data_IF_833738850681
#
_entry.id   IF_833738850681
#
_cell.length_a   1.000
_cell.length_b   1.000
_cell.length_c   1.000
_cell.angle_alpha   90.00
_cell.angle_beta   90.00
_cell.angle_gamma   90.00
#
_symmetry.space_group_name_H-M   'P 1'
#
loop_
_entity.id
_entity.type
_entity.pdbx_description
1 polymer ?
#
# COMPACT_ATOMS: atom_id res chain seq x y z
N UNK A 1 -4.07 -9.16 8.69
CA UNK A 1 -3.06 -8.99 8.04
C UNK A 1 -1.89 -8.13 9.05
N UNK A 2 -1.09 -8.54 8.61
CA UNK A 2 0.37 -7.01 8.71
C UNK A 2 0.32 -6.22 7.72
N UNK A 3 0.14 -4.92 8.34
CA UNK A 3 -0.02 -3.60 7.26
C UNK A 3 0.92 -2.53 7.99
N UNK A 4 1.34 -2.36 6.65
CA UNK A 4 2.17 -0.92 6.97
C UNK A 4 2.25 0.20 5.89
N UNK A 5 1.67 1.12 6.35
CA UNK A 5 1.27 2.68 5.91
C UNK A 5 2.26 3.85 6.34
N UNK A 6 2.10 3.83 4.36
CA UNK A 6 2.95 5.31 4.05
C UNK A 6 2.24 6.64 3.74
N UNK A 7 2.31 7.72 4.40
CA UNK A 7 1.88 9.21 4.06
C UNK A 7 2.33 10.12 4.85
N UNK A 8 2.98 10.84 4.21
CA UNK A 8 3.36 12.12 5.03
C UNK A 8 2.89 13.03 5.61
N UNK A 9 1.58 13.03 5.90
CA UNK A 9 0.81 13.53 6.84
C UNK A 9 0.44 12.67 8.17
N UNK A 10 1.62 13.00 9.16
CA UNK A 10 1.07 12.27 9.79
C UNK A 10 0.12 11.78 10.84
N UNK A 11 -0.96 13.25 10.90
CA UNK A 11 -2.08 13.13 11.15
C UNK A 11 -3.03 11.82 10.34
N UNK A 12 -2.62 12.00 8.95
CA UNK A 12 -3.78 11.27 8.16
C UNK A 12 -3.18 9.33 8.54
N UNK A 13 -1.96 9.39 8.73
CA UNK A 13 -1.33 8.29 8.98
C UNK A 13 -1.64 7.68 9.77
N UNK A 14 -1.60 8.51 10.93
CA UNK A 14 -2.35 7.63 12.30
C UNK A 14 -3.65 7.58 12.67
N UNK A 15 -4.44 8.18 11.14
CA UNK A 15 -6.26 8.12 11.34
C UNK A 15 -6.26 6.84 10.75
N UNK A 16 -5.29 6.38 9.51
CA UNK A 16 -5.49 5.39 8.59
C UNK A 16 -5.02 4.32 9.33
N UNK A 17 -3.89 4.39 10.07
CA UNK A 17 -3.70 3.06 11.14
C UNK A 17 -4.29 2.61 12.05
N UNK A 18 -5.21 3.90 12.70
CA UNK A 18 -6.15 3.50 13.52
C UNK A 18 -7.37 2.74 13.14
N UNK A 19 -8.13 2.98 12.12
CA UNK A 19 -9.07 2.32 10.77
C UNK A 19 -8.67 1.21 10.78
N UNK A 20 -7.52 1.07 10.48
CA UNK A 20 -6.42 -0.89 9.94
C UNK A 20 -7.14 -1.73 11.34
N UNK A 21 -6.15 -1.20 12.50
CA UNK A 21 -6.86 -1.85 13.43
C UNK A 21 -8.31 -1.96 13.86
N UNK A 22 -9.33 -1.22 13.78
CA UNK A 22 -10.26 -1.06 14.35
C UNK A 22 -10.89 -2.42 13.08
N UNK A 23 -10.14 -3.14 11.66
CA UNK A 23 -10.48 -3.96 11.06
C UNK A 23 -9.91 -5.19 11.47
N UNK A 24 -9.25 -4.88 12.79
CA UNK A 24 -8.47 -6.37 13.32
C UNK A 24 -7.47 -6.48 12.53
N UNK A 25 -6.66 -5.71 11.61
CA UNK A 25 -5.13 -5.90 11.05
C UNK A 25 -4.02 -5.28 12.04
N UNK A 26 -3.35 -5.84 11.86
CA UNK A 26 -1.73 -5.24 12.58
C UNK A 26 -1.29 -4.31 12.00
N UNK A 27 -1.02 -3.07 12.61
CA UNK A 27 -0.28 -1.65 12.14
C UNK A 27 1.49 -2.48 12.23
N UNK A 28 1.79 -2.33 11.44
CA UNK A 28 3.69 -3.14 11.45
C UNK A 28 4.65 -1.73 11.60
N UNK A 29 3.98 -0.30 10.90
CA UNK A 29 5.12 0.51 11.09
C UNK A 29 3.92 1.84 10.53
N UNK A 30 4.36 2.87 10.72
CA UNK A 30 3.80 3.94 9.78
C UNK A 30 4.93 4.95 9.36
N UNK A 31 5.45 5.27 7.86
CA UNK A 31 5.89 6.12 7.42
C UNK A 31 6.00 6.96 6.78
N UNK A 32 6.63 8.15 6.43
CA UNK A 32 6.31 9.20 5.65
C UNK A 32 6.65 9.27 4.10
N UNK A 33 7.48 8.25 3.55
CA UNK A 33 8.52 9.13 2.53
C UNK A 33 8.45 7.48 1.71
N UNK A 34 8.62 7.82 0.18
CA UNK A 34 8.61 6.71 -0.56
C UNK A 34 9.61 5.91 -0.12
N UNK A 35 11.07 6.48 0.04
CA UNK A 35 11.82 5.44 0.25
C UNK A 35 12.20 4.91 2.06
N UNK A 36 11.25 5.50 2.96
CA UNK A 36 10.97 4.97 4.10
C UNK A 36 10.15 3.61 3.86
N UNK A 37 9.25 3.73 2.94
CA UNK A 37 8.30 2.48 2.67
C UNK A 37 9.15 1.60 1.88
N UNK A 38 9.99 1.52 1.16
CA UNK A 38 10.78 0.33 0.69
C UNK A 38 11.55 0.07 1.44
N UNK A 39 12.35 0.54 2.31
CA UNK A 39 13.04 0.30 2.83
C UNK A 39 12.17 -0.60 4.20
N UNK A 40 11.23 0.00 4.72
CA UNK A 40 9.93 -1.04 6.28
C UNK A 40 9.85 -2.12 5.41
N UNK A 41 9.00 -2.37 4.10
CA UNK A 41 8.77 -3.23 3.45
C UNK A 41 9.56 -4.31 3.21
N UNK A 42 11.37 -4.28 3.40
CA UNK A 42 12.23 -5.31 3.26
C UNK A 42 12.47 -5.43 4.85
N UNK A 43 12.27 -4.48 5.52
CA UNK A 43 12.00 -5.29 7.08
C UNK A 43 11.29 -6.00 7.38
N UNK A 44 9.74 -5.34 7.38
CA UNK A 44 8.71 -6.11 7.80
C UNK A 44 8.11 -7.56 7.32
N UNK A 45 7.89 -7.15 5.74
CA UNK A 45 7.29 -8.25 4.70
C UNK A 45 5.91 -7.81 5.15
N UNK A 46 5.32 -6.63 4.79
CA UNK A 46 3.73 -7.09 5.30
C UNK A 46 3.43 -7.61 4.54
N UNK A 47 1.94 -7.77 4.69
CA UNK A 47 0.79 -8.23 3.81
C UNK A 47 0.37 -7.59 3.01
N UNK A 48 0.74 -6.34 3.52
CA UNK A 48 0.12 -5.85 2.55
C UNK A 48 0.55 -3.87 3.17
N UNK A 49 0.89 -3.20 1.91
CA UNK A 49 1.25 -1.45 1.65
C UNK A 49 -0.36 -1.10 1.38
N UNK A 50 -0.57 0.19 2.15
CA UNK A 50 -1.51 1.26 2.20
C UNK A 50 0.02 2.18 2.08
N UNK A 51 -0.58 3.05 0.65
CA UNK A 51 0.37 4.89 0.44
C UNK A 51 0.18 5.38 -0.07
N UNK A 52 -0.10 6.27 0.56
CA UNK A 52 -0.55 7.48 -0.49
C UNK A 52 0.66 7.87 -1.41
N UNK A 53 0.01 8.73 -2.61
CA UNK A 53 0.56 9.06 -4.34
C UNK A 53 1.31 10.23 -3.72
N UNK A 54 0.71 10.93 -3.06
CA UNK A 54 1.53 12.60 -2.74
C UNK A 54 2.52 12.39 -1.48
N UNK A 55 3.80 12.01 -2.02
CA UNK A 55 5.22 11.95 -0.94
C UNK A 55 6.29 12.80 -1.33
N UNK A 56 6.95 13.41 -0.55
CA UNK A 56 7.91 14.12 -1.16
C UNK A 56 9.53 13.20 -1.77
N UNK A 57 9.87 13.45 -2.51
CA UNK A 57 10.87 13.54 -3.16
C UNK A 57 10.21 12.00 -4.27
N UNK A 58 9.99 10.91 -3.68
CA UNK A 58 9.71 10.06 -4.34
C UNK A 58 7.95 9.56 -3.87
N UNK A 59 7.31 9.53 -5.35
CA UNK A 59 5.96 9.36 -5.04
C UNK A 59 5.63 7.86 -4.98
N UNK A 60 4.38 7.84 -4.38
CA UNK A 60 3.72 6.44 -4.07
C UNK A 60 3.18 5.48 -5.00
N UNK A 61 3.12 5.50 -6.57
CA UNK A 61 3.47 4.69 -7.92
C UNK A 61 5.20 4.44 -7.76
N UNK A 62 5.72 5.62 -7.57
CA UNK A 62 7.43 5.01 -8.41
C UNK A 62 7.78 4.07 -6.62
N UNK A 63 7.25 4.29 -6.02
CA UNK A 63 8.02 3.38 -4.39
C UNK A 63 6.76 1.77 -4.81
N UNK A 64 5.53 1.58 -5.47
CA UNK A 64 4.98 0.79 -5.41
C UNK A 64 6.09 -0.09 -6.30
N UNK A 65 6.28 0.59 -7.62
CA UNK A 65 7.32 0.39 -8.74
C UNK A 65 8.40 -0.59 -8.37
N UNK A 66 9.18 0.04 -7.30
CA UNK A 66 10.41 -0.12 -6.72
C UNK A 66 10.16 -1.31 -5.73
N UNK A 67 9.21 -1.45 -4.90
CA UNK A 67 8.76 -2.48 -4.06
C UNK A 67 8.44 -3.70 -5.01
N UNK A 68 7.65 -3.53 -6.03
CA UNK A 68 7.00 -4.35 -7.04
C UNK A 68 8.74 -5.34 -7.99
N UNK A 69 9.50 -4.60 -8.27
CA UNK A 69 10.68 -4.83 -8.96
C UNK A 69 11.67 -5.76 -8.06
N UNK A 70 11.61 -5.60 -6.27
CA UNK A 70 12.44 -6.47 -5.53
C UNK A 70 11.55 -7.77 -5.41
N UNK A 71 10.16 -7.38 -4.54
CA UNK A 71 9.10 -8.56 -4.28
C UNK A 71 7.85 -8.30 -5.34
N UNK A 72 7.81 -8.98 -6.45
CA UNK A 72 6.77 -9.36 -7.89
C UNK A 72 5.87 -9.70 -6.78
N UNK A 73 5.40 -10.27 -5.77
CA UNK A 73 4.27 -10.68 -5.11
C UNK A 73 3.34 -9.81 -4.22
N UNK A 74 4.59 -8.38 -3.70
CA UNK A 74 3.80 -7.42 -2.73
C UNK A 74 2.69 -7.00 -3.17
N UNK A 75 1.76 -6.68 -2.51
CA UNK A 75 0.39 -6.08 -2.34
C UNK A 75 0.34 -4.78 -1.87
N UNK A 76 0.19 -3.93 -3.06
CA UNK A 76 0.18 -2.33 -2.54
C UNK A 76 -1.15 -1.66 -2.94
N UNK A 77 -1.70 -1.34 -1.85
CA UNK A 77 -2.95 -0.34 -2.20
C UNK A 77 -2.54 1.15 -2.42
N UNK A 78 -3.17 1.58 -3.75
CA UNK A 78 -2.24 3.56 -3.45
C UNK A 78 -3.46 3.86 -3.11
N UNK A 79 -3.60 5.18 -3.00
CA UNK A 79 -4.16 6.02 -2.35
C UNK A 79 -4.16 7.29 -3.02
N UNK A 80 -5.21 8.00 -3.90
CA UNK A 80 -4.18 8.89 -4.75
C UNK A 80 -5.99 9.67 -4.87
N UNK A 81 -5.86 10.95 -5.93
CA UNK A 81 -7.23 11.50 -6.51
C UNK A 81 -7.02 11.07 -8.02
N UNK A 82 -8.11 11.61 -8.35
CA UNK A 82 -8.54 11.09 -10.05
C UNK A 82 -7.48 11.62 -10.39
N UNK A 83 -6.54 12.68 -10.31
CA UNK A 83 -5.50 13.38 -11.77
C UNK A 83 -4.38 12.14 -11.49
N UNK A 84 -4.29 11.30 -10.88
CA UNK A 84 -3.08 10.78 -10.63
C UNK A 84 -3.32 9.05 -10.77
N UNK A 85 -4.51 9.26 -11.20
CA UNK A 85 -5.42 7.78 -11.77
C UNK A 85 -3.96 6.67 -12.66
N UNK A 86 -3.79 7.47 -13.70
CA UNK A 86 -3.06 6.91 -14.93
C UNK A 86 -1.57 5.95 -14.22
N UNK A 87 -0.95 7.30 -13.44
CA UNK A 87 0.40 6.65 -13.28
C UNK A 87 0.15 5.44 -12.03
N UNK A 88 -1.00 5.68 -11.59
CA UNK A 88 -1.41 4.78 -10.20
C UNK A 88 -1.87 3.33 -11.25
N UNK A 89 -2.60 3.37 -12.05
CA UNK A 89 -2.88 1.86 -12.58
C UNK A 89 -1.57 1.59 -13.07
N UNK A 90 -0.61 2.10 -13.82
CA UNK A 90 0.47 1.44 -14.04
C UNK A 90 1.58 0.96 -12.89
N UNK A 91 1.15 1.54 -11.71
CA UNK A 91 2.26 1.24 -11.03
C UNK A 91 2.14 -0.23 -10.41
N UNK A 92 0.97 -1.10 -10.78
CA UNK A 92 1.04 -2.48 -10.58
C UNK A 92 0.63 -2.56 -9.32
N UNK A 93 -0.20 -1.62 -8.83
CA UNK A 93 -0.74 -1.39 -7.23
C UNK A 93 -1.88 -2.84 -7.14
N UNK A 94 -2.41 -3.23 -6.44
CA UNK A 94 -3.54 -4.75 -6.33
C UNK A 94 -4.85 -3.62 -6.54
N UNK A 95 -4.54 -2.46 -5.62
CA UNK A 95 -5.85 -1.95 -5.65
C UNK A 95 -5.99 -0.43 -5.46
N UNK A 96 -6.69 0.20 -5.77
CA UNK A 96 -6.88 1.89 -5.22
C UNK A 96 -7.51 2.24 -4.71
N UNK A 97 -7.41 3.34 -3.91
CA UNK A 97 -8.36 4.11 -3.03
C UNK A 97 -8.44 5.22 -3.41
N UNK A 98 -9.23 5.87 -4.03
CA UNK A 98 -9.51 7.83 -4.30
C UNK A 98 -10.13 8.44 -3.12
N UNK A 99 -9.56 9.25 -2.92
CA UNK A 99 -9.77 10.42 -2.18
C UNK A 99 -11.08 11.25 -2.82
N UNK A 100 -11.71 11.62 -1.77
CA UNK A 100 -12.05 11.26 -0.63
C UNK A 100 -12.63 9.57 -0.69
N UNK A 101 -11.70 8.92 0.32
CA UNK A 101 -12.09 7.65 0.80
C UNK A 101 -13.85 7.29 1.41
N UNK A 102 -14.35 6.81 0.91
CA UNK A 102 -15.93 6.90 1.39
C UNK A 102 -16.13 5.98 2.99
N UNK A 103 -16.85 5.86 3.59
CA UNK A 103 -16.58 5.29 4.89
C UNK A 103 -16.99 3.75 4.61
N UNK A 104 -16.24 2.94 5.32
CA UNK A 104 -16.30 1.23 4.92
C UNK A 104 -15.49 1.23 3.66
N UNK A 105 -15.52 1.79 2.56
CA UNK A 105 -14.26 1.33 1.65
C UNK A 105 -12.90 0.70 2.18
N UNK A 106 -12.26 1.02 2.57
CA UNK A 106 -11.01 0.39 3.31
C UNK A 106 -11.37 -0.40 3.62
N UNK A 107 -11.77 -0.99 4.86
CA UNK A 107 -12.40 -2.15 5.29
C UNK A 107 -12.59 -3.27 4.03
N UNK A 108 -13.18 -2.63 2.97
CA UNK A 108 -13.58 -3.61 1.89
C UNK A 108 -12.13 -4.23 1.21
N UNK A 109 -11.65 -2.79 1.31
CA UNK A 109 -10.18 -3.53 0.11
C UNK A 109 -9.27 -4.53 1.04
N UNK A 110 -9.30 -3.82 2.12
CA UNK A 110 -8.04 -4.57 2.82
C UNK A 110 -8.84 -6.14 2.95
N UNK A 111 -10.08 -6.66 2.96
CA UNK A 111 -10.89 -7.98 2.89
C UNK A 111 -10.33 -7.95 1.84
N UNK A 112 -10.97 -7.49 0.94
CA UNK A 112 -10.77 -8.15 -0.68
C UNK A 112 -9.20 -8.36 -1.15
N UNK A 113 -8.48 -7.69 -0.47
CA UNK A 113 -6.81 -7.68 -0.90
C UNK A 113 -6.68 -9.06 -0.19
N UNK A 114 -7.00 -9.29 0.96
CA UNK A 114 -6.52 -10.26 1.86
C UNK A 114 -7.01 -11.82 1.34
N UNK A 115 -8.30 -12.08 0.21
CA UNK A 115 -8.63 -13.10 0.07
C UNK A 115 -8.20 -13.29 -1.49
N UNK A 116 -7.11 -12.22 -1.85
CA UNK A 116 -6.66 -12.60 -3.41
C UNK A 116 -5.43 -14.11 -2.87
N UNK A 117 -5.79 -14.81 -4.16
CA UNK A 117 -4.42 -15.85 -3.55
C UNK A 117 -3.06 -15.32 -3.92
N UNK A 118 -2.26 -15.78 -3.48
CA UNK A 118 -0.80 -15.69 -3.60
C UNK A 118 -0.75 -16.03 -4.91
N UNK A 119 0.22 -15.38 -5.72
CA UNK A 119 0.16 -15.88 -7.25
C UNK A 119 1.71 -16.93 -7.43
N UNK A 120 1.50 -17.61 -7.92
CA UNK A 120 2.60 -18.79 -8.23
C UNK A 120 4.19 -18.03 -8.41
N UNK A 121 5.09 -18.68 -7.93
CA UNK A 121 6.70 -18.16 -7.58
C UNK A 121 7.11 -18.10 -9.31
N UNK A 122 7.92 -17.05 -10.11
CA UNK A 122 7.95 -16.67 -11.13
C UNK A 122 8.71 -17.89 -11.64
N UNK A 123 10.00 -18.51 -11.26
CA UNK A 123 10.50 -19.09 -11.29
C UNK A 123 10.36 -20.43 -11.83
N UNK A 124 8.36 -20.72 -11.32
CA UNK A 124 7.79 -22.14 -11.58
C UNK A 124 7.77 -21.98 -13.14
N UNK A 125 7.77 -20.84 -13.41
CA UNK A 125 7.12 -20.67 -14.68
C UNK A 125 8.37 -20.91 -16.12
N UNK A 126 9.33 -20.98 -15.33
CA UNK A 126 10.53 -21.48 -16.62
C UNK A 126 10.12 -22.50 -16.83
#
# INVERSE_FOLDING_TARGET
MRVLIADDQKSVGTTLATLVQHCSHEVVEVVGTGLEAIQAYSRHHPDVVLMDFWMPKLNGATACRNILAKDPNARVILISGLSQLSEVVESGAVAVLTKPIPIGRLAEVLQTVGNLATPPPKKKLA
#
